data_IF_411071660787
#
_entry.id   IF_411071660787
#
_cell.length_a   1.000
_cell.length_b   1.000
_cell.length_c   1.000
_cell.angle_alpha   90.00
_cell.angle_beta   90.00
_cell.angle_gamma   90.00
#
_symmetry.space_group_name_H-M   'P 1'
#
loop_
_entity.id
_entity.type
_entity.pdbx_description
1 polymer ?
#
# COMPACT_ATOMS: atom_id res chain seq x y z
N UNK A 1 24.76 -11.68 -14.84
CA UNK A 1 23.72 -12.17 -14.54
C UNK A 1 22.08 -11.25 -15.19
N UNK A 2 21.04 -11.94 -14.45
CA UNK A 2 20.16 -12.36 -15.23
C UNK A 2 19.50 -10.94 -15.23
N UNK A 3 18.77 -10.71 -16.36
CA UNK A 3 17.67 -9.87 -16.53
C UNK A 3 16.51 -9.77 -15.52
N UNK A 4 15.75 -8.77 -14.44
CA UNK A 4 14.50 -9.15 -13.98
C UNK A 4 13.30 -8.80 -14.89
N UNK A 5 13.32 -8.26 -16.00
CA UNK A 5 12.52 -8.34 -16.86
C UNK A 5 11.31 -9.67 -16.37
N UNK A 6 10.09 -8.67 -16.40
CA UNK A 6 9.06 -9.11 -15.64
C UNK A 6 8.06 -9.78 -17.18
N UNK A 7 8.51 -11.03 -17.12
CA UNK A 7 7.47 -11.25 -18.84
C UNK A 7 5.99 -11.25 -18.50
N UNK A 8 5.37 -10.67 -19.93
CA UNK A 8 4.22 -10.27 -19.98
C UNK A 8 3.49 -11.46 -20.18
N UNK A 9 1.75 -11.04 -19.51
CA UNK A 9 1.15 -11.95 -19.87
C UNK A 9 0.51 -12.94 -21.71
N UNK A 10 0.41 -13.83 -21.97
CA UNK A 10 0.20 -13.99 -23.29
C UNK A 10 -0.77 -13.34 -24.04
N UNK A 11 -0.71 -12.42 -25.12
CA UNK A 11 -2.35 -12.13 -25.79
C UNK A 11 -3.08 -13.20 -25.77
N UNK A 12 -4.19 -13.06 -25.16
CA UNK A 12 -5.54 -13.73 -25.44
C UNK A 12 -5.72 -14.35 -24.25
N UNK A 13 -4.76 -14.16 -23.28
CA UNK A 13 -5.06 -14.96 -22.03
C UNK A 13 -6.84 -14.22 -20.82
N UNK A 14 -7.76 -15.09 -20.97
CA UNK A 14 -9.09 -14.83 -20.73
C UNK A 14 -9.11 -14.75 -19.18
N UNK A 15 -9.84 -13.80 -18.49
CA UNK A 15 -9.99 -13.77 -16.83
C UNK A 15 -10.14 -15.29 -16.16
N UNK A 16 -10.99 -16.16 -17.37
CA UNK A 16 -10.84 -17.28 -16.21
C UNK A 16 -9.73 -18.21 -16.56
N UNK A 17 -8.81 -17.63 -16.85
CA UNK A 17 -7.36 -18.71 -17.55
C UNK A 17 -6.88 -18.63 -15.83
N UNK A 18 -5.52 -19.08 -15.86
CA UNK A 18 -4.25 -19.28 -14.16
C UNK A 18 -4.14 -17.57 -14.27
N UNK A 19 -4.18 -16.82 -12.92
CA UNK A 19 -3.97 -15.64 -12.77
C UNK A 19 -1.94 -15.38 -13.34
N UNK A 20 -2.03 -14.64 -13.34
CA UNK A 20 -0.51 -13.85 -13.66
C UNK A 20 -0.40 -12.90 -13.14
N UNK A 21 0.73 -13.40 -12.49
CA UNK A 21 1.82 -12.32 -11.59
C UNK A 21 2.49 -11.22 -12.45
N UNK A 22 2.42 -10.27 -11.93
CA UNK A 22 3.25 -8.87 -12.81
C UNK A 22 4.55 -8.32 -11.51
N UNK A 23 5.49 -9.19 -11.61
CA UNK A 23 6.35 -9.28 -11.01
C UNK A 23 7.31 -7.61 -10.63
N UNK A 24 6.76 -6.44 -11.74
CA UNK A 24 7.06 -4.96 -11.32
C UNK A 24 6.24 -4.69 -10.12
N UNK A 25 5.25 -5.54 -10.01
CA UNK A 25 4.09 -5.01 -8.61
C UNK A 25 4.80 -5.39 -7.05
N UNK A 26 6.03 -6.27 -7.51
CA UNK A 26 6.89 -6.59 -6.21
C UNK A 26 8.04 -6.28 -6.35
N UNK A 27 8.34 -4.69 -6.01
CA UNK A 27 9.26 -3.74 -5.31
C UNK A 27 10.10 -4.47 -4.24
N UNK A 28 11.08 -3.50 -4.12
CA UNK A 28 11.97 -3.72 -2.77
C UNK A 28 11.49 -2.87 -2.05
N UNK A 29 11.67 -3.24 -0.61
CA UNK A 29 10.81 -2.35 0.58
C UNK A 29 11.96 -1.27 0.99
N UNK A 30 11.44 -0.09 0.88
CA UNK A 30 12.27 0.94 1.32
C UNK A 30 11.80 1.46 2.69
N UNK A 31 12.65 1.73 3.42
CA UNK A 31 12.25 2.26 4.60
C UNK A 31 12.42 3.89 4.82
N UNK A 32 11.98 4.68 5.04
CA UNK A 32 11.80 6.22 4.36
C UNK A 32 11.43 6.52 5.94
N UNK A 33 11.64 8.10 6.30
CA UNK A 33 11.45 8.92 7.20
C UNK A 33 9.65 8.98 7.20
N UNK A 34 9.08 8.51 8.99
CA UNK A 34 8.06 8.33 8.28
C UNK A 34 7.59 9.85 8.47
N UNK A 35 8.10 10.90 8.43
CA UNK A 35 6.91 12.33 7.59
C UNK A 35 7.60 12.38 5.98
N UNK A 36 8.18 11.81 5.69
CA UNK A 36 8.61 12.07 4.13
C UNK A 36 6.98 11.21 3.26
N UNK A 37 6.37 10.24 3.88
CA UNK A 37 5.21 9.98 3.60
C UNK A 37 4.09 11.01 3.97
N UNK A 38 2.98 11.02 2.56
CA UNK A 38 1.62 12.06 3.21
C UNK A 38 0.56 11.05 2.98
N UNK A 39 -0.28 12.03 3.58
CA UNK A 39 -1.77 11.26 3.25
C UNK A 39 -2.10 11.84 2.13
N UNK A 40 -3.18 11.13 1.31
CA UNK A 40 -3.79 11.39 0.20
C UNK A 40 -4.98 12.34 0.75
N UNK A 41 -5.12 13.36 0.13
CA UNK A 41 -5.63 14.59 0.86
C UNK A 41 -7.15 14.31 0.41
N UNK A 42 -7.57 13.92 -0.57
CA UNK A 42 -9.19 13.65 -1.26
C UNK A 42 -9.48 12.32 -0.49
N UNK A 43 -8.66 11.09 0.41
CA UNK A 43 -9.19 10.02 0.91
C UNK A 43 -10.51 10.61 2.32
N UNK A 44 -11.35 9.96 1.43
CA UNK A 44 -12.94 10.73 2.56
C UNK A 44 -12.76 9.48 3.60
N UNK A 45 -12.20 8.35 3.69
CA UNK A 45 -12.63 7.17 4.78
C UNK A 45 -12.25 7.87 5.86
N UNK A 46 -12.95 7.64 6.81
CA UNK A 46 -12.44 7.92 8.42
C UNK A 46 -12.39 6.53 9.33
N UNK A 47 -11.46 6.84 9.65
CA UNK A 47 -10.94 4.98 10.56
C UNK A 47 -11.78 5.51 11.96
N UNK A 48 -12.41 4.20 12.39
CA UNK A 48 -13.04 4.15 14.11
C UNK A 48 -12.17 4.12 15.19
N UNK A 49 -12.18 4.97 15.82
CA UNK A 49 -11.36 4.73 16.99
C UNK A 49 -10.92 3.68 18.01
N UNK A 50 -12.42 2.45 17.42
CA UNK A 50 -11.97 1.23 17.66
C UNK A 50 -10.96 0.62 17.44
N UNK A 51 -10.91 0.74 16.10
CA UNK A 51 -9.93 -0.18 14.93
C UNK A 51 -8.57 0.93 15.24
N UNK A 52 -8.44 2.24 15.33
CA UNK A 52 -7.16 2.90 15.82
C UNK A 52 -6.73 2.14 16.68
N UNK A 53 -7.38 1.99 17.82
CA UNK A 53 -6.85 1.50 19.44
C UNK A 53 -6.27 0.08 19.02
N UNK A 54 -6.83 -0.72 18.18
CA UNK A 54 -6.49 -1.86 17.88
C UNK A 54 -5.41 -2.40 17.02
N UNK A 55 -5.11 -1.21 16.17
CA UNK A 55 -3.59 -0.69 15.30
C UNK A 55 -2.48 -0.43 16.70
N UNK A 56 -3.29 0.64 16.95
CA UNK A 56 -2.26 0.52 18.11
C UNK A 56 -1.22 0.36 18.89
N UNK A 57 -2.61 -0.69 19.43
CA UNK A 57 -1.98 -2.12 19.87
C UNK A 57 -0.88 -3.04 19.36
N UNK A 58 -1.56 -3.44 18.41
CA UNK A 58 -0.54 -5.15 17.72
C UNK A 58 0.61 -4.01 16.74
N UNK A 59 0.78 -3.12 16.70
CA UNK A 59 2.27 -2.72 16.27
C UNK A 59 3.24 -2.78 16.62
N UNK A 60 3.21 -2.00 18.03
CA UNK A 60 4.24 -3.24 18.96
C UNK A 60 4.63 -4.04 19.37
N UNK A 61 3.38 -4.51 19.42
CA UNK A 61 3.69 -6.72 19.76
C UNK A 61 4.14 -7.30 18.21
N UNK A 62 3.50 -6.81 17.15
CA UNK A 62 4.26 -7.59 16.36
C UNK A 62 5.09 -6.96 15.03
N UNK A 63 5.31 -5.63 15.29
CA UNK A 63 6.05 -4.70 14.16
C UNK A 63 5.13 -4.44 12.92
N UNK A 64 5.47 -3.75 12.25
CA UNK A 64 4.90 -3.15 10.83
C UNK A 64 5.31 -4.24 9.72
N UNK A 65 4.49 -5.24 9.82
CA UNK A 65 5.01 -5.91 9.12
C UNK A 65 4.03 -6.17 7.62
N UNK A 66 3.52 -5.43 6.99
CA UNK A 66 2.68 -4.93 5.92
C UNK A 66 3.10 -3.81 5.33
N UNK A 67 3.88 -3.49 4.79
CA UNK A 67 4.21 -2.08 4.33
C UNK A 67 3.42 -1.37 3.13
N UNK A 68 3.52 0.01 3.26
CA UNK A 68 2.53 1.17 3.12
C UNK A 68 2.94 1.51 1.39
N UNK A 69 1.77 1.31 1.09
CA UNK A 69 1.90 1.59 -0.91
C UNK A 69 1.82 3.19 -1.05
N UNK A 70 2.98 3.32 -1.95
CA UNK A 70 2.78 5.14 -2.26
C UNK A 70 3.44 5.32 -3.29
N UNK A 71 2.76 6.14 -3.96
CA UNK A 71 2.93 7.08 -5.45
C UNK A 71 4.01 7.47 -5.38
N UNK A 72 4.85 7.66 -6.62
CA UNK A 72 6.17 8.01 -6.78
C UNK A 72 6.36 9.47 -6.13
N UNK A 73 5.50 10.56 -5.69
CA UNK A 73 5.62 11.32 -5.39
C UNK A 73 5.35 11.01 -3.68
N UNK A 74 5.74 9.90 -2.94
CA UNK A 74 5.37 9.87 -1.58
C UNK A 74 3.77 9.72 -1.02
N UNK A 75 2.73 9.52 -1.89
CA UNK A 75 1.69 9.81 -1.19
C UNK A 75 0.89 8.36 -0.81
N UNK A 76 -0.05 8.17 -0.49
CA UNK A 76 -0.21 7.01 0.32
C UNK A 76 -1.42 6.49 -0.46
N UNK A 77 -0.72 4.88 -1.03
CA UNK A 77 -2.38 4.37 -1.64
C UNK A 77 -2.96 3.43 -0.88
N UNK A 78 -2.20 3.03 -0.04
CA UNK A 78 -2.69 2.20 0.86
C UNK A 78 -1.92 1.67 2.01
N UNK A 79 -2.59 1.47 2.98
CA UNK A 79 -1.90 1.91 4.65
C UNK A 79 -1.86 2.90 5.19
N UNK A 80 -2.89 3.76 5.35
CA UNK A 80 -2.85 5.05 5.61
C UNK A 80 -3.70 4.77 6.93
N UNK A 81 -3.96 3.83 7.60
CA UNK A 81 -3.93 3.33 8.77
C UNK A 81 -3.02 3.17 9.99
N UNK A 82 -2.03 2.69 9.47
CA UNK A 82 -0.66 2.32 9.87
C UNK A 82 0.11 3.15 9.74
N UNK A 83 0.07 4.02 8.97
CA UNK A 83 1.04 5.39 8.85
C UNK A 83 0.51 6.04 10.05
N UNK A 84 -1.18 6.36 10.20
CA UNK A 84 -1.14 7.04 11.42
C UNK A 84 -0.69 6.72 12.75
N UNK A 85 -0.78 5.48 12.75
CA UNK A 85 -0.79 4.77 14.16
C UNK A 85 1.02 4.55 14.04
N UNK A 86 1.42 4.33 12.95
CA UNK A 86 3.22 4.41 13.58
C UNK A 86 3.34 6.14 14.06
N UNK A 87 2.79 7.15 13.67
CA UNK A 87 3.19 8.64 13.43
C UNK A 87 2.85 8.39 15.30
N UNK A 88 1.36 8.52 15.95
CA UNK A 88 1.07 8.35 16.79
C UNK A 88 2.04 7.62 17.93
N UNK A 89 2.36 6.54 17.25
CA UNK A 89 3.31 6.07 18.48
C UNK A 89 5.29 5.92 18.16
N UNK A 90 5.03 7.00 17.54
CA UNK A 90 6.44 7.90 17.35
C UNK A 90 7.82 6.93 16.79
N UNK A 91 7.03 6.49 15.63
CA UNK A 91 8.26 5.49 14.80
C UNK A 91 9.18 6.82 14.38
N UNK A 92 9.83 6.46 13.87
CA UNK A 92 10.97 7.08 12.94
C UNK A 92 10.67 7.26 11.85
N UNK A 93 10.90 5.78 11.16
CA UNK A 93 10.62 5.38 9.86
C UNK A 93 9.83 4.32 9.68
N UNK A 94 9.50 4.04 8.30
CA UNK A 94 8.81 3.22 7.81
C UNK A 94 8.67 2.56 6.32
N UNK A 95 7.94 0.86 6.54
CA UNK A 95 8.56 0.22 5.30
C UNK A 95 7.11 0.91 4.39
N UNK A 96 7.72 0.96 2.87
CA UNK A 96 6.91 1.49 1.88
C UNK A 96 7.44 0.58 0.92
N UNK A 97 6.17 0.86 -0.09
CA UNK A 97 6.13 -0.43 -1.37
C UNK A 97 6.17 0.73 -2.57
N UNK A 98 6.54 1.61 -3.14
CA UNK A 98 6.56 2.12 -4.02
C UNK A 98 5.88 1.86 -5.51
N UNK A 99 5.03 2.53 -6.03
CA UNK A 99 4.63 2.19 -6.84
C UNK A 99 4.93 3.30 -8.22
N UNK A 100 5.35 2.51 -8.94
CA UNK A 100 6.24 3.62 -9.92
C UNK A 100 5.98 2.94 -11.71
N UNK A 101 5.09 2.18 -12.21
CA UNK A 101 4.95 1.26 -13.29
C UNK A 101 3.49 1.38 -13.80
N UNK A 102 2.49 2.07 -12.69
CA UNK A 102 1.64 2.67 -13.30
C UNK A 102 1.21 4.04 -13.49
N UNK A 103 0.33 4.47 -14.82
CA UNK A 103 0.02 6.16 -14.81
C UNK A 103 -0.86 6.64 -13.48
N UNK A 104 -0.71 7.96 -13.41
CA UNK A 104 -1.21 8.60 -12.38
C UNK A 104 -3.05 8.39 -12.26
N UNK A 105 -3.64 7.78 -13.87
CA UNK A 105 -4.96 7.83 -13.63
C UNK A 105 -4.76 6.18 -13.12
N UNK A 106 -4.02 5.25 -13.00
CA UNK A 106 -4.63 3.59 -12.94
C UNK A 106 -4.18 3.67 -11.49
N UNK A 107 -3.18 4.55 -10.40
CA UNK A 107 -3.09 4.65 -9.53
C UNK A 107 -4.42 5.07 -8.51
N UNK A 108 -4.61 6.16 -9.14
CA UNK A 108 -5.96 6.84 -8.62
C UNK A 108 -6.95 5.85 -8.71
N UNK A 109 -7.18 4.98 -9.69
CA UNK A 109 -8.11 3.56 -10.00
C UNK A 109 -7.72 3.00 -8.74
N UNK A 110 -6.75 2.63 -9.05
CA UNK A 110 -6.16 1.44 -7.76
C UNK A 110 -6.67 1.69 -6.14
N UNK A 111 -6.00 2.93 -5.61
CA UNK A 111 -6.48 3.78 -4.63
C UNK A 111 -8.06 3.45 -4.19
N UNK A 112 -8.89 3.62 -5.09
CA UNK A 112 -10.13 3.28 -4.87
C UNK A 112 -10.52 2.19 -4.56
N UNK A 113 -9.63 1.50 -5.77
CA UNK A 113 -10.68 -0.20 -5.28
C UNK A 113 -10.02 -0.43 -3.89
N UNK A 114 -8.62 -0.19 -3.96
CA UNK A 114 -8.16 -1.03 -2.43
C UNK A 114 -8.85 -0.34 -1.27
N UNK A 115 -9.83 0.97 -1.03
CA UNK A 115 -10.27 1.52 -0.37
C UNK A 115 -11.94 1.02 0.11
N UNK A 116 -12.00 0.75 -1.20
CA UNK A 116 -13.24 0.03 -1.26
C UNK A 116 -13.29 -1.48 -0.76
N UNK A 117 -12.15 -2.14 -0.93
CA UNK A 117 -12.06 -3.67 -0.40
C UNK A 117 -11.69 -3.17 1.11
N UNK A 118 -11.18 -2.31 1.36
CA UNK A 118 -10.72 -2.02 2.66
C UNK A 118 -12.22 -2.12 3.96
N UNK A 119 -13.16 -1.27 3.15
CA UNK A 119 -14.55 -1.07 3.34
C UNK A 119 -15.49 -2.14 3.28
N UNK A 120 -15.47 -2.78 3.15
CA UNK A 120 -15.98 -4.00 2.96
C UNK A 120 -15.47 -5.58 3.75
N UNK A 121 -14.11 -5.13 4.21
CA UNK A 121 -13.56 -6.03 5.20
C UNK A 121 -13.94 -5.72 6.85
N UNK A 122 -14.36 -6.88 7.29
CA UNK A 122 -14.79 -6.31 8.80
C UNK A 122 -13.51 -6.43 9.38
N UNK A 123 -13.12 -5.40 10.38
CA UNK A 123 -11.96 -5.38 11.19
C UNK A 123 -12.66 -5.79 12.49
#
# INVERSE_FOLDING_TARGET
MTTTQTPRPPKGIHHNQRPWIDRRLIGDVEYVPIDSVKPYPGNPRKHPKRQQKKIDQNLPAFGIVLPILIDPDNTIVAGEAIHASAKRLEYTEIPVLRIEHLSAADVKALRIALNRLAELADW
#
